data_IF_259382556181
#
_entry.id   IF_259382556181
#
_cell.length_a   1.000
_cell.length_b   1.000
_cell.length_c   1.000
_cell.angle_alpha   90.00
_cell.angle_beta   90.00
_cell.angle_gamma   90.00
#
_symmetry.space_group_name_H-M   'P 1'
#
loop_
_entity.id
_entity.type
_entity.pdbx_description
1 polymer ?
#
# COMPACT_ATOMS: atom_id res chain seq x y z
N UNK A 1 19.87 -16.21 3.40
CA UNK A 1 21.58 -16.15 2.97
C UNK A 1 21.76 -15.00 2.09
N UNK A 2 23.17 -14.61 2.17
CA UNK A 2 23.43 -13.22 1.13
C UNK A 2 23.60 -14.46 0.48
N UNK A 3 23.16 -14.04 -1.09
CA UNK A 3 23.34 -14.29 -2.39
C UNK A 3 24.74 -14.01 -2.77
N UNK A 4 25.15 -14.56 -3.33
CA UNK A 4 27.16 -14.72 -3.54
C UNK A 4 27.05 -13.43 -4.69
N UNK A 5 25.87 -13.33 -5.35
CA UNK A 5 25.84 -11.92 -6.57
C UNK A 5 25.45 -10.63 -5.85
N UNK A 6 25.93 -9.23 -6.53
CA UNK A 6 24.87 -8.22 -6.19
C UNK A 6 23.85 -8.19 -7.16
N UNK A 7 22.98 -7.30 -6.34
CA UNK A 7 21.41 -7.57 -6.51
C UNK A 7 21.12 -5.58 -7.18
N UNK A 8 20.06 -5.69 -7.78
CA UNK A 8 20.06 -4.95 -8.09
C UNK A 8 17.99 -4.67 -7.98
N UNK A 9 17.35 -3.26 -7.95
CA UNK A 9 16.10 -3.22 -7.45
C UNK A 9 15.51 -1.57 -7.88
N UNK A 10 14.08 -1.66 -8.63
CA UNK A 10 13.62 -0.08 -8.78
C UNK A 10 13.07 0.05 -7.72
N UNK A 11 13.59 1.51 -6.99
CA UNK A 11 13.26 1.88 -5.46
C UNK A 11 11.84 2.51 -5.59
N UNK A 12 11.87 3.07 -6.28
CA UNK A 12 10.49 4.28 -6.87
C UNK A 12 9.70 3.07 -7.46
N UNK A 13 8.35 3.98 -7.39
CA UNK A 13 7.42 3.45 -7.71
C UNK A 13 7.35 3.47 -9.43
N UNK A 14 6.86 2.20 -9.95
CA UNK A 14 6.68 2.29 -11.59
C UNK A 14 6.00 3.47 -12.00
N UNK A 15 5.57 4.04 -13.44
CA UNK A 15 4.95 5.24 -13.56
C UNK A 15 5.51 6.27 -13.91
N UNK A 16 5.12 7.01 -14.19
CA UNK A 16 5.62 8.31 -14.57
C UNK A 16 5.86 9.40 -13.28
N UNK A 17 6.86 9.30 -13.03
CA UNK A 17 7.24 10.41 -12.60
C UNK A 17 8.87 11.27 -12.71
N UNK A 18 9.11 12.51 -12.36
CA UNK A 18 10.32 13.31 -12.58
C UNK A 18 12.19 12.50 -12.44
N UNK A 19 12.07 11.45 -11.24
CA UNK A 19 12.94 10.96 -10.86
C UNK A 19 12.92 9.55 -11.44
N UNK A 20 13.52 8.60 -11.30
CA UNK A 20 13.87 6.77 -10.97
C UNK A 20 14.96 6.47 -10.45
N UNK A 21 14.38 5.24 -8.98
CA UNK A 21 16.08 5.40 -8.08
C UNK A 21 16.08 4.08 -8.44
N UNK A 22 17.23 3.50 -8.71
CA UNK A 22 17.54 2.05 -9.11
C UNK A 22 18.47 1.82 -7.77
N UNK A 23 18.38 1.06 -7.09
CA UNK A 23 19.57 0.77 -5.79
C UNK A 23 20.35 -0.55 -6.71
N UNK A 24 21.77 -0.53 -6.01
CA UNK A 24 22.36 -1.33 -5.98
C UNK A 24 23.28 -2.55 -4.91
N UNK A 25 23.22 -3.86 -4.54
CA UNK A 25 24.03 -3.98 -2.95
C UNK A 25 24.33 -5.55 -3.24
N UNK A 26 25.46 -5.77 -2.40
CA UNK A 26 25.86 -6.36 -2.18
C UNK A 26 26.93 -6.43 -1.54
N UNK A 27 28.42 -7.86 -2.11
CA UNK A 27 29.61 -7.44 -1.54
C UNK A 27 30.29 -6.40 -1.87
N UNK A 28 30.94 -5.86 -0.90
CA UNK A 28 31.48 -4.24 -1.36
C UNK A 28 32.43 -3.62 -2.38
N UNK A 29 33.00 -5.05 -2.74
CA UNK A 29 34.63 -5.18 -3.62
C UNK A 29 34.41 -4.95 -5.00
N UNK A 30 32.77 -6.23 -5.25
CA UNK A 30 31.98 -6.16 -6.65
C UNK A 30 31.27 -5.29 -7.54
N UNK A 31 30.40 -3.86 -6.66
CA UNK A 31 29.67 -3.12 -6.98
C UNK A 31 30.80 -1.78 -7.69
N UNK A 32 31.72 -1.19 -7.37
CA UNK A 32 32.17 -0.08 -7.58
C UNK A 32 32.79 -0.56 -8.93
N UNK A 33 33.22 -1.51 -9.44
CA UNK A 33 33.72 -2.37 -10.56
C UNK A 33 32.45 -2.26 -11.55
N UNK A 34 31.54 -2.78 -11.88
CA UNK A 34 30.39 -3.07 -12.18
C UNK A 34 29.96 -1.27 -12.25
N UNK A 35 29.71 -0.23 -11.50
CA UNK A 35 29.36 0.89 -11.71
C UNK A 35 30.55 1.54 -12.55
N UNK A 36 31.65 1.62 -12.38
CA UNK A 36 32.77 1.91 -12.85
C UNK A 36 32.76 1.77 -14.60
N UNK A 37 32.02 0.46 -14.68
CA UNK A 37 31.91 0.02 -16.34
C UNK A 37 30.73 0.44 -16.67
N UNK A 38 29.79 0.49 -16.31
CA UNK A 38 28.33 1.32 -16.73
C UNK A 38 28.45 2.91 -16.85
N UNK A 39 29.06 3.76 -15.79
CA UNK A 39 28.79 4.83 -15.43
C UNK A 39 30.06 5.50 -15.86
N UNK A 40 30.23 7.08 -16.58
CA UNK A 40 31.06 7.96 -16.81
C UNK A 40 31.12 9.26 -16.36
N UNK A 41 31.26 9.42 -14.56
CA UNK A 41 31.60 10.92 -14.01
C UNK A 41 32.09 12.12 -14.98
N UNK A 42 31.34 13.27 -14.55
CA UNK A 42 31.69 14.09 -15.18
C UNK A 42 33.05 14.86 -13.52
N UNK A 43 34.05 15.61 -14.69
CA UNK A 43 35.10 15.95 -13.47
C UNK A 43 36.63 14.95 -13.90
N UNK A 44 37.46 15.66 -13.06
CA UNK A 44 38.67 15.27 -13.03
C UNK A 44 38.98 14.53 -12.08
N UNK A 45 38.45 13.87 -11.22
CA UNK A 45 38.95 12.74 -10.35
C UNK A 45 38.10 11.80 -10.69
N UNK A 46 39.14 10.28 -10.43
CA UNK A 46 39.02 9.04 -10.70
C UNK A 46 37.29 8.56 -9.76
N UNK A 47 36.36 7.88 -10.33
CA UNK A 47 35.45 7.09 -9.46
C UNK A 47 35.77 6.54 -8.47
N UNK A 48 36.83 5.81 -8.53
CA UNK A 48 37.43 4.71 -7.78
C UNK A 48 38.16 5.53 -6.52
N UNK A 49 38.73 6.71 -6.59
CA UNK A 49 39.49 7.36 -5.56
C UNK A 49 38.43 8.17 -4.99
N UNK A 50 37.67 8.38 -5.30
CA UNK A 50 36.44 9.21 -4.25
C UNK A 50 35.49 8.02 -3.48
N UNK A 51 35.45 7.07 -3.76
CA UNK A 51 34.85 5.84 -3.60
C UNK A 51 36.01 5.04 -2.18
N UNK A 52 36.81 5.67 -2.39
CA UNK A 52 37.62 5.44 -1.58
C UNK A 52 37.89 5.75 -0.38
N UNK A 53 37.53 7.30 -0.56
CA UNK A 53 37.61 8.53 0.39
C UNK A 53 36.23 8.95 1.78
N UNK A 54 35.60 8.21 1.07
CA UNK A 54 34.01 9.10 2.20
C UNK A 54 33.22 7.98 1.61
N UNK A 55 32.71 7.60 3.11
CA UNK A 55 31.00 6.36 2.64
C UNK A 55 29.68 7.43 2.23
N UNK A 56 29.67 8.64 1.90
CA UNK A 56 29.04 9.39 1.48
C UNK A 56 29.37 9.89 -0.06
N UNK A 57 29.22 9.93 -1.18
CA UNK A 57 29.54 10.61 -2.12
C UNK A 57 28.52 10.35 -3.41
N UNK A 58 28.10 12.07 -4.16
CA UNK A 58 27.45 11.71 -5.19
C UNK A 58 28.11 12.05 -6.30
N UNK A 59 28.66 11.65 -7.57
CA UNK A 59 28.43 11.80 -8.82
C UNK A 59 27.41 12.34 -9.77
N UNK A 60 27.89 13.37 -10.36
CA UNK A 60 27.20 13.45 -11.44
C UNK A 60 27.70 13.24 -13.01
N UNK A 61 26.67 12.34 -13.71
CA UNK A 61 27.45 12.05 -14.96
C UNK A 61 27.06 11.32 -15.61
N UNK A 62 27.20 10.61 -16.79
CA UNK A 62 26.73 10.10 -17.62
C UNK A 62 26.58 8.19 -18.09
N UNK A 63 25.74 7.50 -17.98
CA UNK A 63 25.11 6.27 -18.29
C UNK A 63 25.46 5.50 -19.52
N UNK A 64 26.86 5.43 -19.64
CA UNK A 64 27.34 4.58 -20.96
C UNK A 64 26.14 4.44 -21.91
N UNK A 65 25.45 3.21 -21.41
CA UNK A 65 24.77 2.46 -23.02
C UNK A 65 23.59 3.68 -23.49
N UNK A 66 23.15 4.41 -22.45
CA UNK A 66 22.33 5.22 -23.02
C UNK A 66 22.21 7.14 -23.44
N UNK A 67 24.41 7.49 -22.56
CA UNK A 67 24.11 8.48 -22.78
C UNK A 67 23.44 9.33 -21.80
N UNK A 68 22.71 8.96 -21.03
CA UNK A 68 21.28 9.61 -19.96
C UNK A 68 22.75 10.45 -18.99
N UNK A 69 22.35 11.73 -19.11
CA UNK A 69 22.73 12.05 -17.49
C UNK A 69 22.01 11.56 -16.34
N UNK A 70 22.55 11.30 -15.54
CA UNK A 70 22.15 11.06 -14.27
C UNK A 70 23.15 10.94 -12.67
N UNK A 71 22.55 10.66 -11.52
CA UNK A 71 23.07 10.79 -10.52
C UNK A 71 23.33 9.60 -9.86
N UNK A 72 24.88 8.86 -9.32
CA UNK A 72 25.26 8.01 -8.64
C UNK A 72 25.85 8.56 -7.09
N UNK A 73 25.03 7.92 -6.42
CA UNK A 73 24.74 8.17 -4.82
C UNK A 73 26.06 6.88 -4.36
N UNK A 74 26.47 6.67 -3.73
CA UNK A 74 27.42 6.14 -2.40
C UNK A 74 25.81 5.83 -1.43
N UNK A 75 25.51 4.72 -1.20
CA UNK A 75 25.38 4.64 0.52
C UNK A 75 26.14 3.46 1.20
N UNK A 76 25.60 3.10 2.51
CA UNK A 76 25.82 2.17 2.81
C UNK A 76 25.86 1.06 2.71
N UNK A 77 24.99 0.55 1.99
CA UNK A 77 25.15 -0.90 1.53
C UNK A 77 24.97 -0.90 -0.25
N UNK A 78 25.53 -0.17 -1.05
CA UNK A 78 26.13 0.12 -2.06
C UNK A 78 25.96 1.27 -2.90
N UNK A 79 25.23 1.41 -4.03
CA UNK A 79 24.83 2.72 -4.57
C UNK A 79 23.74 2.72 -4.60
N UNK A 80 22.86 4.29 -5.44
CA UNK A 80 21.78 4.66 -5.73
C UNK A 80 21.93 5.00 -6.94
N UNK A 81 21.21 4.60 -8.04
CA UNK A 81 21.69 5.70 -9.49
C UNK A 81 20.17 6.25 -9.87
N UNK A 82 20.06 7.43 -9.80
CA UNK A 82 19.15 8.82 -9.46
C UNK A 82 18.87 8.94 -11.50
N UNK A 83 17.95 8.62 -12.22
CA UNK A 83 17.79 8.43 -13.45
C UNK A 83 16.47 9.63 -13.89
N UNK A 84 16.29 9.58 -15.16
CA UNK A 84 14.64 10.25 -15.92
C UNK A 84 13.60 9.22 -14.72
N UNK A 85 12.64 9.98 -14.67
CA UNK A 85 11.46 8.55 -14.00
C UNK A 85 10.73 8.31 -15.82
N UNK A 86 10.26 7.14 -16.16
CA UNK A 86 10.00 6.47 -16.51
C UNK A 86 10.51 4.82 -16.47
N UNK A 87 9.78 4.30 -17.40
CA UNK A 87 9.98 2.83 -17.39
C UNK A 87 10.99 2.37 -18.17
N UNK A 88 11.25 3.30 -19.35
CA UNK A 88 12.54 2.72 -20.26
C UNK A 88 13.83 3.05 -19.67
N UNK A 89 13.84 4.90 -19.02
CA UNK A 89 15.36 4.69 -18.38
C UNK A 89 15.61 3.81 -17.74
N UNK A 90 14.74 3.56 -16.34
CA UNK A 90 14.71 2.49 -15.30
C UNK A 90 15.24 1.31 -15.65
N UNK A 91 14.58 0.89 -16.85
CA UNK A 91 14.58 -0.78 -17.47
C UNK A 91 15.60 -1.00 -18.02
N UNK A 92 16.26 0.21 -18.83
CA UNK A 92 17.71 0.25 -19.35
C UNK A 92 18.82 -0.35 -18.50
N UNK A 93 19.01 0.61 -17.31
CA UNK A 93 19.46 0.76 -16.20
C UNK A 93 19.68 -0.68 -15.41
N UNK A 94 18.38 -1.17 -15.73
CA UNK A 94 18.53 -2.47 -14.80
C UNK A 94 18.79 -3.82 -16.17
N UNK A 95 18.89 -3.60 -17.05
CA UNK A 95 19.16 -4.24 -18.03
C UNK A 95 20.66 -4.50 -18.02
N UNK A 96 21.33 -3.33 -18.24
CA UNK A 96 22.35 -3.09 -17.83
C UNK A 96 23.54 -3.75 -17.05
N UNK A 97 22.44 -4.02 -15.75
CA UNK A 97 23.39 -4.35 -14.23
C UNK A 97 23.25 -5.86 -14.43
N UNK A 98 22.06 -6.28 -14.61
CA UNK A 98 21.63 -7.66 -15.33
C UNK A 98 22.78 -8.37 -15.69
N UNK A 99 22.69 -7.59 -17.23
CA UNK A 99 23.98 -8.27 -18.17
C UNK A 99 25.56 -7.94 -17.02
N UNK A 100 25.75 -7.20 -16.44
CA UNK A 100 27.07 -6.91 -15.86
C UNK A 100 27.14 -8.01 -14.24
N UNK A 101 26.30 -9.06 -14.49
CA UNK A 101 26.40 -9.81 -13.04
C UNK A 101 25.21 -9.43 -11.79
N UNK A 102 24.68 -8.15 -12.24
CA UNK A 102 23.35 -8.05 -10.91
C UNK A 102 22.46 -8.79 -10.78
N UNK A 103 22.15 -9.39 -9.94
CA UNK A 103 20.40 -9.94 -9.80
C UNK A 103 19.53 -8.99 -9.84
N UNK A 104 18.67 -8.91 -10.49
CA UNK A 104 17.48 -7.74 -10.61
C UNK A 104 16.21 -8.51 -9.76
N UNK A 105 16.15 -7.82 -8.84
CA UNK A 105 15.10 -8.73 -7.69
C UNK A 105 13.81 -7.45 -7.54
N UNK A 106 12.85 -8.02 -6.55
CA UNK A 106 11.81 -7.19 -6.05
C UNK A 106 11.68 -6.13 -5.08
N UNK A 107 10.96 -5.06 -4.90
CA UNK A 107 10.89 -4.70 -4.00
C UNK A 107 11.07 -5.48 -2.83
N UNK A 108 10.45 -6.34 -2.52
CA UNK A 108 9.97 -7.23 -1.09
C UNK A 108 11.69 -7.66 -1.27
N UNK A 109 12.53 -9.03 -1.58
CA UNK A 109 13.97 -9.05 -1.91
C UNK A 109 14.66 -8.02 -1.60
N UNK A 110 14.44 -6.66 -1.73
CA UNK A 110 15.54 -5.76 -1.50
C UNK A 110 15.56 -5.37 -0.04
N UNK A 111 14.17 -5.19 0.41
CA UNK A 111 13.65 -4.54 1.58
C UNK A 111 14.66 -5.85 2.99
N UNK A 112 14.00 -7.25 2.08
CA UNK A 112 14.68 -8.39 3.42
C UNK A 112 16.32 -8.77 3.19
N UNK A 113 17.27 -8.06 2.50
CA UNK A 113 18.35 -7.68 2.10
C UNK A 113 19.10 -6.73 3.26
N UNK A 114 18.38 -5.85 3.51
CA UNK A 114 18.89 -4.68 4.27
C UNK A 114 18.30 -5.21 5.72
N UNK A 115 17.28 -5.40 5.86
CA UNK A 115 16.32 -5.36 7.00
C UNK A 115 15.80 -6.94 7.56
N UNK A 116 15.28 -6.95 8.71
CA UNK A 116 15.08 -8.05 9.07
C UNK A 116 13.52 -8.05 8.33
N UNK A 117 13.26 -9.54 8.08
CA UNK A 117 11.53 -9.78 7.85
C UNK A 117 10.60 -8.83 8.28
N UNK A 118 10.64 -8.83 9.31
CA UNK A 118 9.60 -8.02 10.30
C UNK A 118 9.47 -6.59 9.63
N UNK A 119 10.80 -5.61 9.82
CA UNK A 119 11.13 -4.77 9.26
C UNK A 119 10.94 -4.40 8.12
N UNK A 120 11.49 -5.21 7.07
CA UNK A 120 10.53 -5.10 5.84
C UNK A 120 9.30 -5.08 5.42
N UNK A 121 8.43 -5.52 5.87
CA UNK A 121 7.01 -6.12 5.74
C UNK A 121 6.60 -4.74 6.36
N UNK A 122 7.15 -4.26 7.49
CA UNK A 122 6.27 -2.64 7.89
C UNK A 122 6.69 -1.35 7.31
N UNK A 123 8.02 -1.91 6.52
CA UNK A 123 8.28 -0.52 5.80
C UNK A 123 7.36 -0.75 4.40
N UNK A 124 6.98 -1.61 4.02
CA UNK A 124 6.77 -2.03 2.91
C UNK A 124 5.16 -1.43 3.02
N UNK A 125 4.20 -1.50 4.20
CA UNK A 125 3.20 -1.39 4.90
C UNK A 125 3.14 0.30 5.08
N UNK A 126 4.22 1.04 5.48
CA UNK A 126 4.11 2.20 5.26
C UNK A 126 4.12 2.80 3.65
N UNK A 127 4.84 2.07 3.02
CA UNK A 127 4.56 2.93 1.76
C UNK A 127 3.18 2.64 0.91
N UNK A 128 2.37 1.72 1.25
CA UNK A 128 1.47 0.99 0.99
C UNK A 128 0.26 1.79 1.62
N UNK A 129 0.59 2.45 2.71
CA UNK A 129 -0.28 3.52 3.21
C UNK A 129 -0.90 5.31 2.25
N UNK A 130 -1.98 5.06 2.58
CA UNK A 130 -3.02 5.51 1.48
C UNK A 130 -3.24 6.83 1.65
N UNK A 131 -3.14 6.92 3.41
CA UNK A 131 -3.28 8.43 4.24
C UNK A 131 -2.60 9.04 5.15
N UNK A 132 -2.23 10.45 5.06
CA UNK A 132 -1.13 10.74 6.47
C UNK A 132 -1.36 10.11 7.49
N UNK A 133 -2.52 9.58 7.92
CA UNK A 133 -3.09 9.33 9.73
C UNK A 133 -2.62 7.86 9.56
N UNK A 134 -2.69 7.05 8.44
CA UNK A 134 -2.37 5.03 8.26
C UNK A 134 -0.65 5.45 8.16
N UNK A 135 -0.22 5.94 7.72
CA UNK A 135 1.28 6.14 6.94
C UNK A 135 2.09 6.20 8.90
N UNK A 136 1.13 7.58 9.35
CA UNK A 136 2.05 8.01 11.01
C UNK A 136 2.00 6.77 11.95
N UNK A 137 0.92 5.75 11.84
CA UNK A 137 0.54 5.16 12.79
C UNK A 137 1.59 3.64 11.97
N UNK A 138 1.79 3.64 11.26
CA UNK A 138 2.97 2.22 10.39
C UNK A 138 4.07 2.84 11.17
N UNK A 139 4.47 4.25 10.97
CA UNK A 139 6.00 5.14 11.38
C UNK A 139 6.42 4.53 12.62
N UNK A 140 5.30 5.26 13.14
CA UNK A 140 5.02 4.78 14.91
C UNK A 140 5.21 3.15 15.29
N UNK A 141 4.73 2.27 14.70
CA UNK A 141 5.12 0.60 14.55
C UNK A 141 6.17 0.75 14.14
N UNK A 142 7.12 0.96 13.11
CA UNK A 142 8.43 0.96 12.85
C UNK A 142 9.28 0.96 13.97
N UNK A 143 8.62 2.14 14.29
CA UNK A 143 10.15 2.57 15.51
C UNK A 143 9.99 2.21 17.00
N UNK A 144 8.94 1.18 17.53
CA UNK A 144 8.10 0.40 18.12
C UNK A 144 8.32 -0.42 18.54
N UNK A 145 8.72 -1.49 16.85
CA UNK A 145 8.88 -2.74 16.89
C UNK A 145 9.66 -3.44 17.21
N UNK A 146 10.96 -2.90 17.61
CA UNK A 146 12.04 -3.62 18.54
C UNK A 146 11.55 -4.12 19.72
N UNK A 147 11.02 -2.59 20.60
CA UNK A 147 10.29 -3.15 21.87
C UNK A 147 9.86 -4.58 21.91
N UNK A 148 8.42 -4.41 21.21
CA UNK A 148 7.61 -5.43 21.27
C UNK A 148 8.16 -6.84 20.86
N UNK A 149 8.69 -7.03 20.11
CA UNK A 149 9.57 -8.51 19.93
C UNK A 149 10.49 -8.69 20.42
N UNK A 150 11.23 -7.81 21.09
CA UNK A 150 12.39 -8.37 22.34
C UNK A 150 11.82 -8.68 23.53
N UNK A 151 10.37 -7.84 24.04
CA UNK A 151 9.90 -8.08 25.30
C UNK A 151 9.40 -9.37 25.15
N UNK A 152 8.63 -10.17 23.86
CA UNK A 152 7.80 -11.45 23.98
C UNK A 152 9.13 -12.06 24.12
N UNK A 153 10.08 -11.99 23.27
CA UNK A 153 11.59 -12.91 23.18
C UNK A 153 11.90 -13.21 24.58
N UNK A 154 12.14 -11.97 25.85
CA UNK A 154 12.56 -12.17 26.75
C UNK A 154 11.88 -12.84 27.87
N UNK A 155 10.68 -12.50 27.49
CA UNK A 155 9.59 -13.29 28.22
C UNK A 155 9.78 -15.21 28.02
N UNK A 156 9.97 -15.41 26.57
CA UNK A 156 9.98 -16.70 26.40
C UNK A 156 11.24 -17.27 27.06
N UNK A 157 12.09 -17.15 26.85
CA UNK A 157 14.06 -17.05 27.49
C UNK A 157 13.56 -17.03 29.14
N UNK A 158 12.79 -16.15 29.70
CA UNK A 158 12.91 -16.08 31.16
C UNK A 158 11.41 -17.39 31.36
N UNK A 159 11.21 -18.22 30.92
CA UNK A 159 10.26 -19.46 30.82
C UNK A 159 8.60 -18.83 31.54
N UNK A 160 8.58 -17.56 30.82
CA UNK A 160 6.83 -16.77 31.52
C UNK A 160 6.53 -16.81 30.55
N UNK A 161 6.40 -18.30 29.73
CA UNK A 161 5.23 -18.60 28.90
C UNK A 161 3.61 -18.15 28.93
N UNK A 162 3.37 -18.07 29.82
CA UNK A 162 1.77 -17.53 29.65
C UNK A 162 1.54 -15.65 29.77
N UNK A 163 2.46 -15.29 29.99
CA UNK A 163 2.65 -13.34 29.66
C UNK A 163 3.06 -13.30 28.51
N UNK A 164 3.84 -14.51 27.68
CA UNK A 164 3.96 -14.03 26.06
C UNK A 164 2.70 -14.84 25.39
N UNK A 165 1.82 -15.66 25.77
CA UNK A 165 0.98 -16.20 25.46
C UNK A 165 -0.33 -14.91 25.25
N UNK A 166 -0.59 -14.04 26.23
CA UNK A 166 -1.20 -13.45 26.36
C UNK A 166 -0.87 -11.88 25.98
N UNK A 167 0.34 -11.80 25.43
CA UNK A 167 0.90 -10.67 24.60
C UNK A 167 0.53 -10.81 22.83
N UNK A 168 0.83 -12.37 22.66
CA UNK A 168 0.90 -12.89 21.22
C UNK A 168 -0.81 -12.60 21.03
N UNK A 169 -1.92 -13.10 22.11
CA UNK A 169 -3.33 -12.92 22.14
C UNK A 169 -3.28 -11.05 21.74
N UNK A 170 -2.67 -10.36 22.51
CA UNK A 170 -3.60 -9.27 22.30
C UNK A 170 -2.97 -8.95 21.13
N UNK A 171 -1.72 -8.98 20.37
CA UNK A 171 -1.69 -8.80 18.88
C UNK A 171 -2.45 -8.89 18.23
N UNK A 172 -2.42 -10.72 18.64
CA UNK A 172 -3.41 -11.05 17.56
C UNK A 172 -5.10 -10.25 17.37
N UNK A 173 -5.49 -9.78 18.53
CA UNK A 173 -6.99 -8.75 18.56
C UNK A 173 -6.65 -7.25 17.67
N UNK A 174 -5.82 -7.22 17.37
CA UNK A 174 -5.62 -5.74 17.09
C UNK A 174 -4.99 -6.24 15.25
N UNK A 175 -4.70 -7.31 14.95
CA UNK A 175 -4.09 -8.06 13.68
C UNK A 175 -5.37 -7.54 12.92
N UNK A 176 -6.46 -7.84 12.68
CA UNK A 176 -7.87 -7.21 11.36
C UNK A 176 -7.60 -5.49 11.22
N UNK A 177 -7.51 -4.82 12.66
CA UNK A 177 -7.08 -3.49 12.71
C UNK A 177 -5.98 -3.04 12.32
N UNK A 178 -4.74 -3.84 11.76
CA UNK A 178 -3.68 -3.35 11.34
C UNK A 178 -3.59 -3.28 9.92
N UNK A 179 -4.39 -4.21 9.27
CA UNK A 179 -4.77 -5.00 8.05
C UNK A 179 -5.34 -3.97 7.60
N UNK A 180 -6.49 -3.24 8.32
CA UNK A 180 -6.89 -1.62 7.37
C UNK A 180 -6.16 -0.22 7.46
N UNK A 181 -4.65 -0.82 8.20
CA UNK A 181 -4.07 0.44 7.74
C UNK A 181 -3.37 1.14 6.18
N UNK A 182 -3.09 -0.30 5.50
CA UNK A 182 -2.66 -0.38 3.83
C UNK A 182 -4.15 -1.21 3.25
N UNK A 183 -5.11 -1.01 3.91
CA UNK A 183 -6.40 -1.41 2.86
C UNK A 183 -7.54 -0.50 3.13
N UNK A 184 -8.25 -0.13 2.21
CA UNK A 184 -9.27 0.48 2.39
C UNK A 184 -10.72 -0.68 3.21
N UNK A 185 -11.47 0.21 4.27
CA UNK A 185 -12.61 -0.39 4.48
C UNK A 185 -13.42 -0.17 3.74
N UNK A 186 -13.76 -1.50 3.63
CA UNK A 186 -15.30 -1.37 2.44
C UNK A 186 -16.26 -0.99 3.23
N UNK A 187 -17.13 0.02 3.13
CA UNK A 187 -18.39 0.35 3.33
C UNK A 187 -19.75 0.13 2.14
N UNK A 188 -20.43 -0.42 2.84
CA UNK A 188 -21.61 -0.59 1.69
C UNK A 188 -22.84 0.39 1.89
N UNK A 189 -23.37 1.09 1.20
CA UNK A 189 -24.95 1.80 1.71
C UNK A 189 -26.00 1.26 0.74
N UNK A 190 -26.83 0.23 1.92
CA UNK A 190 -28.07 0.12 1.82
C UNK A 190 -29.24 0.53 2.01
N UNK A 191 -30.28 0.28 1.81
CA UNK A 191 -31.40 1.06 1.68
C UNK A 191 -32.45 0.88 0.76
N UNK A 192 -33.81 1.46 1.01
CA UNK A 192 -34.51 1.61 -0.02
C UNK A 192 -34.65 2.21 -1.06
N UNK A 193 -34.86 2.53 -2.40
CA UNK A 193 -34.73 3.73 -3.73
C UNK A 193 -35.27 4.87 -3.24
N UNK A 194 -34.30 5.76 -3.72
CA UNK A 194 -34.72 7.59 -3.54
C UNK A 194 -33.96 8.06 -2.06
N UNK A 195 -33.87 7.01 -1.26
CA UNK A 195 -33.67 7.54 0.15
C UNK A 195 -32.66 8.52 0.34
N UNK A 196 -31.51 8.68 -0.67
CA UNK A 196 -30.57 9.64 -0.97
C UNK A 196 -29.08 8.77 -0.62
N UNK A 197 -28.82 7.72 -0.62
CA UNK A 197 -27.74 6.55 -0.81
C UNK A 197 -26.10 7.51 -1.71
N UNK A 198 -26.68 7.91 -2.83
CA UNK A 198 -25.78 8.56 -3.94
C UNK A 198 -25.44 9.48 -3.63
N UNK A 199 -26.19 10.53 -3.44
CA UNK A 199 -26.07 11.86 -2.37
C UNK A 199 -25.31 11.68 -1.60
N UNK A 200 -25.47 10.68 -0.22
CA UNK A 200 -24.85 10.39 0.40
C UNK A 200 -22.88 9.93 0.21
N UNK A 201 -22.64 9.47 -0.97
CA UNK A 201 -21.66 9.02 -1.19
C UNK A 201 -21.17 9.88 -1.56
N UNK A 202 -21.72 10.97 -2.83
CA UNK A 202 -21.18 12.25 -3.14
C UNK A 202 -20.61 12.96 -2.31
N UNK A 203 -21.59 13.28 -1.36
CA UNK A 203 -21.41 14.45 -0.38
C UNK A 203 -20.10 13.86 0.57
N UNK A 204 -20.01 12.82 1.08
CA UNK A 204 -18.69 11.98 1.88
C UNK A 204 -17.29 12.06 0.97
N UNK A 205 -17.56 11.55 -0.53
CA UNK A 205 -16.13 11.47 -1.63
C UNK A 205 -15.73 13.27 -1.86
N UNK A 206 -16.56 14.16 -1.81
CA UNK A 206 -16.35 15.39 -2.23
C UNK A 206 -16.41 16.31 -1.02
N UNK A 207 -16.26 15.82 0.32
CA UNK A 207 -15.35 16.40 1.53
C UNK A 207 -13.88 16.29 1.82
N UNK A 208 -13.24 15.19 0.99
CA UNK A 208 -11.87 15.14 1.33
C UNK A 208 -11.55 14.32 -0.05
N UNK A 209 -11.25 15.09 -0.86
CA UNK A 209 -10.35 14.12 -2.27
C UNK A 209 -8.91 14.09 -1.26
N UNK A 210 -8.97 12.82 -1.09
CA UNK A 210 -7.51 12.13 -0.77
C UNK A 210 -6.80 12.18 -2.21
N UNK A 211 -5.46 12.13 -1.86
CA UNK A 211 -4.51 11.68 -2.97
C UNK A 211 -4.64 10.42 -2.83
N UNK A 212 -5.70 9.89 -3.24
CA UNK A 212 -5.26 8.27 -3.36
C UNK A 212 -4.77 8.21 -4.87
N UNK A 213 -4.09 7.27 -4.47
CA UNK A 213 -3.55 7.64 -5.95
C UNK A 213 -3.79 6.37 -7.15
N UNK A 214 -4.54 6.30 -7.64
CA UNK A 214 -5.21 5.26 -8.58
C UNK A 214 -4.25 4.30 -9.24
N UNK A 215 -4.27 3.20 -8.00
CA UNK A 215 -3.73 1.67 -9.28
C UNK A 215 -4.35 1.73 -10.50
N UNK A 216 -3.47 2.08 -11.63
CA UNK A 216 -4.26 1.76 -12.96
C UNK A 216 -4.08 -0.27 -13.22
N UNK A 217 -5.64 -0.23 -12.81
CA UNK A 217 -5.90 -1.97 -12.99
C UNK A 217 -7.04 -2.19 -12.39
N UNK A 218 -7.56 -1.68 -11.70
CA UNK A 218 -9.11 -1.71 -10.70
C UNK A 218 -10.44 -1.20 -11.47
N UNK A 219 -10.47 -0.93 -12.29
CA UNK A 219 -12.09 -0.06 -13.14
C UNK A 219 -12.64 -1.27 -13.69
N UNK A 220 -12.78 -1.84 -13.35
CA UNK A 220 -14.42 -2.39 -13.87
C UNK A 220 -15.30 -3.21 -13.51
N UNK A 221 -15.54 -3.06 -12.39
CA UNK A 221 -16.56 -3.65 -11.49
C UNK A 221 -17.19 -2.67 -10.33
N UNK A 222 -18.21 -2.03 -10.76
CA UNK A 222 -18.97 -1.86 -9.04
C UNK A 222 -18.78 -0.22 -9.04
N UNK A 223 -19.63 0.89 -8.79
CA UNK A 223 -18.85 2.26 -8.54
C UNK A 223 -18.84 2.59 -6.92
N UNK A 224 -17.37 2.23 -6.97
CA UNK A 224 -16.97 1.74 -5.54
C UNK A 224 -15.78 3.26 -5.62
N UNK A 225 -15.96 4.14 -5.05
CA UNK A 225 -15.14 5.47 -4.43
C UNK A 225 -14.44 5.38 -3.00
N UNK A 226 -13.29 5.66 -3.70
CA UNK A 226 -12.29 5.57 -2.53
C UNK A 226 -12.13 6.66 -2.21
N UNK A 227 -11.98 7.09 -0.89
CA UNK A 227 -11.80 8.55 -0.10
C UNK A 227 -11.63 7.97 1.64
N UNK A 228 -11.23 9.01 2.29
CA UNK A 228 -10.84 9.24 3.24
C UNK A 228 -11.93 10.02 4.45
N UNK A 229 -12.53 9.47 5.38
CA UNK A 229 -13.06 10.31 6.62
C UNK A 229 -12.29 9.85 7.78
N UNK A 230 -12.23 11.11 8.15
CA UNK A 230 -11.30 11.48 9.28
C UNK A 230 -10.38 11.11 9.04
N UNK A 231 -9.04 11.17 7.93
CA UNK A 231 -7.56 10.21 7.52
C UNK A 231 -8.09 8.04 7.59
N UNK A 232 -9.13 7.94 7.70
CA UNK A 232 -9.41 6.79 7.52
C UNK A 232 -9.56 6.33 6.06
N UNK A 233 -8.94 5.57 5.16
CA UNK A 233 -9.11 5.33 4.22
C UNK A 233 -10.35 4.20 4.39
N UNK A 234 -11.32 4.76 3.29
CA UNK A 234 -12.60 3.45 3.30
C UNK A 234 -12.99 3.64 1.69
N UNK A 235 -13.34 2.12 1.58
CA UNK A 235 -14.11 2.28 0.15
C UNK A 235 -15.60 2.24 0.00
N UNK A 236 -16.42 3.47 -0.78
CA UNK A 236 -17.91 3.24 -0.53
C UNK A 236 -18.55 2.84 -1.59
N UNK A 237 -19.34 1.38 -1.35
CA UNK A 237 -20.01 1.07 -2.38
C UNK A 237 -21.55 1.56 -2.29
N UNK A 238 -22.30 1.84 -3.85
CA UNK A 238 -23.28 2.17 -4.12
C UNK A 238 -23.88 0.69 -4.27
N UNK A 239 -24.99 0.69 -3.42
CA UNK A 239 -26.01 -0.66 -4.30
C UNK A 239 -26.68 -0.18 -5.05
N UNK A 240 -26.96 1.25 -5.57
CA UNK A 240 -28.01 1.15 -6.27
C UNK A 240 -28.05 1.86 -7.76
N UNK A 241 -26.59 1.55 -7.80
CA UNK A 241 -25.26 1.87 -9.42
C UNK A 241 -25.55 0.52 -9.30
N UNK A 242 -25.69 -0.81 -9.01
CA UNK A 242 -25.32 -2.24 -9.02
C UNK A 242 -27.09 -2.37 -9.91
N UNK A 243 -28.25 -2.01 -9.85
CA UNK A 243 -29.35 -1.72 -10.58
C UNK A 243 -28.81 -1.62 -12.12
N UNK A 244 -28.91 -2.54 -12.87
CA UNK A 244 -28.92 -2.28 -14.58
C UNK A 244 -30.10 -2.77 -15.03
N UNK A 245 -30.39 -1.67 -15.50
CA UNK A 245 -31.64 -1.82 -16.76
C UNK A 245 -32.19 -3.10 -17.22
N UNK A 246 -33.80 -3.09 -16.65
CA UNK A 246 -34.59 -3.70 -17.65
C UNK A 246 -34.21 -5.25 -18.32
N UNK A 247 -35.03 -6.02 -17.64
CA UNK A 247 -35.40 -7.60 -18.32
C UNK A 247 -35.01 -8.94 -17.73
N UNK A 248 -33.76 -8.84 -17.49
CA UNK A 248 -32.79 -10.14 -16.95
C UNK A 248 -32.09 -10.07 -16.43
N UNK A 249 -31.60 -8.94 -16.05
CA UNK A 249 -30.15 -8.26 -15.34
C UNK A 249 -30.80 -7.49 -13.96
N UNK A 250 -32.24 -8.17 -14.14
CA UNK A 250 -32.63 -7.71 -12.40
C UNK A 250 -32.10 -8.72 -11.08
N UNK A 251 -32.59 -10.34 -11.71
CA UNK A 251 -32.06 -10.65 -10.69
C UNK A 251 -30.64 -11.13 -10.24
N UNK A 252 -29.59 -10.77 -11.24
CA UNK A 252 -28.04 -10.60 -11.57
C UNK A 252 -27.50 -9.41 -10.89
N UNK A 253 -28.40 -8.56 -11.29
CA UNK A 253 -27.97 -7.10 -10.05
C UNK A 253 -28.56 -7.17 -8.79
N UNK A 254 -29.49 -7.85 -8.16
CA UNK A 254 -29.45 -8.14 -6.82
C UNK A 254 -28.93 -9.43 -6.36
N UNK A 255 -28.09 -10.00 -7.07
CA UNK A 255 -26.91 -11.32 -6.88
C UNK A 255 -26.14 -10.58 -6.18
N UNK A 256 -25.26 -9.59 -7.22
CA UNK A 256 -24.20 -8.92 -7.36
C UNK A 256 -24.22 -7.57 -5.90
N UNK A 257 -25.52 -7.35 -5.66
CA UNK A 257 -25.33 -6.69 -4.42
C UNK A 257 -25.45 -7.20 -3.13
N UNK A 258 -26.48 -8.70 -3.10
CA UNK A 258 -25.73 -9.29 -1.87
C UNK A 258 -24.82 -9.65 -1.90
N UNK A 259 -24.00 -9.95 -2.76
CA UNK A 259 -22.66 -10.73 -2.61
C UNK A 259 -21.52 -9.48 -2.19
N UNK A 260 -21.61 -7.92 -3.06
CA UNK A 260 -21.19 -6.99 -2.09
C UNK A 260 -21.12 -6.41 -0.91
N UNK A 261 -22.83 -6.59 -0.53
CA UNK A 261 -23.05 -6.43 0.93
C UNK A 261 -22.34 -7.61 2.15
N UNK A 262 -22.75 -8.65 1.76
CA UNK A 262 -21.60 -10.12 2.61
C UNK A 262 -20.00 -9.62 2.64
N UNK A 263 -19.51 -9.19 1.34
CA UNK A 263 -18.31 -8.77 1.54
C UNK A 263 -17.45 -7.76 2.41
N UNK A 264 -18.75 -7.00 2.74
CA UNK A 264 -18.23 -5.07 3.06
C UNK A 264 -18.41 -5.54 4.23
N UNK A 265 -16.79 -5.08 4.97
CA UNK A 265 -16.74 -5.12 6.55
C UNK A 265 -17.96 -4.12 7.39
N UNK A 266 -17.82 -2.98 6.49
CA UNK A 266 -19.55 -2.10 7.29
C UNK A 266 -20.18 -1.73 6.25
N UNK A 267 -21.57 -1.88 7.32
CA UNK A 267 -23.32 -2.17 6.23
C UNK A 267 -23.59 -0.98 6.58
N UNK A 268 -23.95 0.11 5.90
CA UNK A 268 -24.57 1.39 6.47
C UNK A 268 -26.20 1.91 5.47
N UNK A 269 -27.08 0.99 6.50
CA UNK A 269 -28.89 1.66 6.31
C UNK A 269 -28.77 3.15 5.88
N UNK A 270 -29.40 3.28 4.77
CA UNK A 270 -29.44 4.84 4.73
C UNK A 270 -31.38 4.52 4.42
N UNK A 271 -32.09 5.36 5.42
CA UNK A 271 -33.26 5.25 6.00
C UNK A 271 -33.49 6.98 5.68
N UNK A 272 -35.11 7.11 4.97
CA UNK A 272 -35.70 8.39 4.64
C UNK A 272 -35.92 8.92 6.27
N UNK A 273 -35.69 10.12 6.70
CA UNK A 273 -36.23 11.01 7.67
C UNK A 273 -37.69 11.15 7.93
N UNK A 274 -38.48 11.29 6.28
CA UNK A 274 -40.20 10.69 6.60
C UNK A 274 -40.49 9.65 7.48
N UNK A 275 -40.00 8.33 6.95
CA UNK A 275 -39.97 6.99 7.46
C UNK A 275 -39.91 7.00 9.16
N UNK A 276 -39.32 8.09 9.81
CA UNK A 276 -39.14 8.55 10.81
C UNK A 276 -40.25 9.06 11.56
N UNK A 277 -41.36 10.43 10.70
CA UNK A 277 -42.11 11.34 10.99
C UNK A 277 -43.58 10.64 11.03
N UNK A 278 -43.84 10.88 12.58
CA UNK A 278 -45.71 10.09 12.79
C UNK A 278 -45.38 10.05 14.37
N UNK A 279 -46.53 9.21 15.17
CA UNK A 279 -46.70 8.67 15.93
C UNK A 279 -45.48 7.53 16.12
N UNK A 280 -45.27 6.75 17.34
CA UNK A 280 -44.64 5.91 17.47
C UNK A 280 -45.12 4.58 16.79
N UNK A 281 -46.07 4.40 16.35
CA UNK A 281 -46.32 2.98 15.95
C UNK A 281 -46.14 3.48 14.45
N UNK A 282 -45.38 4.50 13.29
CA UNK A 282 -44.94 4.16 12.10
C UNK A 282 -43.81 4.47 12.62
N UNK A 283 -42.91 4.74 13.62
CA UNK A 283 -41.53 4.75 13.85
C UNK A 283 -41.21 3.45 13.94
N UNK A 284 -42.39 2.55 14.85
CA UNK A 284 -41.95 0.92 15.07
C UNK A 284 -41.96 -0.34 13.64
N UNK A 285 -43.12 0.52 13.03
CA UNK A 285 -43.13 -0.39 11.46
C UNK A 285 -42.01 -0.01 10.62
N UNK A 286 -41.61 1.19 10.30
CA UNK A 286 -40.19 1.55 9.77
C UNK A 286 -39.01 0.87 9.82
N UNK A 287 -38.89 0.69 11.37
CA UNK A 287 -37.73 0.31 12.09
C UNK A 287 -37.83 -1.29 11.87
N UNK A 288 -39.31 -1.84 11.97
CA UNK A 288 -39.20 -3.41 11.63
C UNK A 288 -38.65 -3.86 10.28
N UNK A 289 -40.10 -3.11 9.17
CA UNK A 289 -39.35 -2.62 7.40
C UNK A 289 -37.47 -2.62 7.37
N UNK A 290 -36.98 -2.02 8.13
CA UNK A 290 -35.71 -1.60 7.90
C UNK A 290 -34.98 -2.98 8.51
N UNK A 291 -35.16 -3.44 9.86
CA UNK A 291 -34.72 -4.64 9.91
C UNK A 291 -34.90 -5.69 9.57
N UNK A 292 -35.88 -6.02 8.75
CA UNK A 292 -36.53 -6.98 7.61
C UNK A 292 -35.45 -6.92 6.68
N UNK A 293 -35.29 -5.77 6.06
CA UNK A 293 -34.07 -5.27 5.02
C UNK A 293 -32.74 -6.08 5.19
N UNK A 294 -32.34 -5.27 6.19
CA UNK A 294 -30.79 -5.78 7.19
C UNK A 294 -30.88 -7.66 7.14
N UNK A 295 -31.59 -8.48 7.54
CA UNK A 295 -31.84 -9.70 8.04
C UNK A 295 -31.92 -10.30 6.28
N UNK A 296 -32.79 -9.84 5.38
CA UNK A 296 -32.31 -10.34 3.92
C UNK A 296 -31.05 -10.01 3.31
N UNK A 297 -30.19 -8.88 3.53
CA UNK A 297 -29.24 -8.92 2.94
C UNK A 297 -28.11 -8.70 3.94
N UNK A 298 -28.27 -9.68 4.54
CA UNK A 298 -26.96 -10.36 5.67
C UNK A 298 -27.15 -11.46 5.34
N UNK A 299 -25.81 -11.99 4.91
CA UNK A 299 -25.38 -13.20 4.74
C UNK A 299 -25.59 -14.48 5.94
N UNK A 300 -26.17 -15.71 5.57
CA UNK A 300 -26.57 -16.89 6.92
C UNK A 300 -25.26 -16.99 7.34
#
# INVERSE_FOLDING_TARGET
MPTTSPICCLLTNSGRGAVAVVGIAGQVDQIPTIVSQLFSPIGSRSFQTLIDQSDQVIFYGQWKSTAEDLVVAKTNFGFEVHCHGGDAASAAIIDDLNQNGCEAVTQQTWREFHADRWQAETEAAVCAATTSRTAKMLLQVLQNQTSVLSKLSDQIQSNQVPSAISGIKQSLALAEFGLNLTRPRSIVLCGHPNVGKSSLINALAGFQRAIVNPQAGTTRDVLSQSTAIDGWPVDLKDTAGLRISQDQVEAMGIEKAKQEIARSQIRCLVCSCEDFCGDQSNIDQALAANEKLLKQLAPS
#
